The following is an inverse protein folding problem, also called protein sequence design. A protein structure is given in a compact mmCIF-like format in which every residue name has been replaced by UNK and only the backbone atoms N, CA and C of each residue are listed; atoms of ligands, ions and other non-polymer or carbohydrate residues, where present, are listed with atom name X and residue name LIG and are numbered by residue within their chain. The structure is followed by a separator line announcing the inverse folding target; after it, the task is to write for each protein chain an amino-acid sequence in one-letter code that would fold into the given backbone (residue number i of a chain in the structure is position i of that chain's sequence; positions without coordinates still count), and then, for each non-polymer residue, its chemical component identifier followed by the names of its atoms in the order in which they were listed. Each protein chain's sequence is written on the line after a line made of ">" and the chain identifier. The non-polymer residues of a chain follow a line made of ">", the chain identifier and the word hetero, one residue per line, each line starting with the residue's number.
data_IF_371757420459
#
_entry.id   IF_371757420459
#
_cell.length_a   1.000
_cell.length_b   1.000
_cell.length_c   1.000
_cell.angle_alpha   90.00
_cell.angle_beta   90.00
_cell.angle_gamma   90.00
#
_symmetry.space_group_name_H-M   'P 1'
#
loop_
_entity.id
_entity.type
_entity.pdbx_description
1 polymer ?
#
# COMPACT_ATOMS: atom_id res chain seq x y z
N UNK A 1 3.17 -9.64 -10.34
CA UNK A 1 3.27 -8.87 -11.52
C UNK A 1 4.77 -7.80 -10.68
N UNK A 2 5.92 -8.09 -10.93
CA UNK A 2 6.73 -6.80 -11.06
C UNK A 2 6.85 -6.26 -11.89
N UNK A 3 6.17 -5.07 -11.98
CA UNK A 3 6.06 -3.73 -12.73
C UNK A 3 8.10 -2.91 -12.78
N UNK A 4 8.45 -3.51 -14.01
CA UNK A 4 10.08 -2.96 -13.74
C UNK A 4 10.42 -1.54 -13.31
N UNK A 5 9.77 -0.26 -13.78
CA UNK A 5 9.83 0.36 -14.03
C UNK A 5 8.95 1.27 -13.09
N UNK A 6 8.29 0.94 -12.02
CA UNK A 6 7.14 2.14 -10.67
C UNK A 6 6.82 1.11 -9.30
N UNK A 7 6.98 1.79 -8.60
CA UNK A 7 6.30 0.85 -7.65
C UNK A 7 4.91 0.68 -7.46
N UNK A 8 3.64 -0.31 -7.64
CA UNK A 8 2.29 -0.09 -7.09
C UNK A 8 1.99 -0.17 -5.56
N UNK A 9 1.36 0.49 -5.06
CA UNK A 9 0.63 0.82 -4.06
C UNK A 9 -0.99 0.16 -4.02
N UNK A 10 -1.34 -0.82 -3.98
CA UNK A 10 -2.28 -1.92 -4.02
C UNK A 10 -3.39 -1.41 -2.95
N UNK A 11 -4.52 -0.59 -2.78
CA UNK A 11 -5.15 -0.71 -1.94
C UNK A 11 -6.54 -1.63 -1.55
N UNK A 12 -6.92 -1.75 -0.32
CA UNK A 12 -7.60 -3.51 -0.07
C UNK A 12 -9.03 -3.35 -0.62
N UNK A 13 -9.52 -1.86 -1.14
CA UNK A 13 -10.87 -1.68 -1.54
C UNK A 13 -11.19 -1.38 -3.05
N UNK A 14 -11.91 -2.22 -3.52
CA UNK A 14 -11.60 -2.49 -5.06
C UNK A 14 -12.68 -1.37 -5.58
N UNK A 15 -13.50 -0.59 -5.25
CA UNK A 15 -13.70 1.15 -5.65
C UNK A 15 -12.19 1.98 -5.29
N UNK A 16 -10.84 1.82 -5.09
CA UNK A 16 -10.23 2.43 -5.72
C UNK A 16 -8.85 1.81 -6.58
N UNK A 17 -8.70 2.95 -7.67
CA UNK A 17 -7.56 2.44 -8.28
C UNK A 17 -5.87 2.32 -7.37
N UNK A 18 -5.43 1.16 -7.74
CA UNK A 18 -3.63 1.60 -7.25
C UNK A 18 -2.95 2.96 -7.91
N UNK A 19 -2.45 2.90 -6.85
CA UNK A 19 -1.52 4.13 -7.25
C UNK A 19 0.45 3.87 -7.68
N UNK A 20 0.36 4.31 -8.52
CA UNK A 20 2.01 4.11 -9.15
C UNK A 20 3.02 5.76 -9.15
N UNK A 21 4.13 5.24 -8.49
CA UNK A 21 5.13 5.82 -7.97
C UNK A 21 6.42 5.38 -8.32
N UNK A 22 7.17 6.19 -8.87
CA UNK A 22 8.79 6.02 -9.75
C UNK A 22 9.57 5.67 -8.52
N UNK A 23 8.99 6.61 -7.13
CA UNK A 23 9.93 6.44 -5.51
C UNK A 23 9.08 6.45 -4.45
N UNK A 24 9.58 5.95 -3.92
CA UNK A 24 8.71 5.82 -2.32
C UNK A 24 9.94 5.45 -1.30
N UNK A 25 9.40 5.92 -0.10
CA UNK A 25 10.03 5.60 1.01
C UNK A 25 9.39 4.65 2.03
N UNK A 26 9.70 3.77 2.16
CA UNK A 26 9.33 2.45 3.00
C UNK A 26 9.34 2.56 4.43
N UNK A 27 8.82 3.18 5.24
CA UNK A 27 8.69 3.55 6.44
C UNK A 27 8.81 2.36 7.72
N UNK A 28 8.11 1.09 7.12
CA UNK A 28 7.82 -0.29 8.21
C UNK A 28 6.80 -1.18 7.82
N UNK A 29 6.61 -2.14 7.94
CA UNK A 29 6.08 -3.26 8.10
C UNK A 29 4.90 -3.19 8.71
N UNK A 30 3.81 -3.21 8.46
CA UNK A 30 2.66 -3.47 9.25
C UNK A 30 2.44 -4.66 10.16
N UNK A 31 2.40 -4.35 11.33
CA UNK A 31 2.53 -5.61 12.38
C UNK A 31 1.18 -6.23 12.81
N UNK A 32 0.30 -4.89 13.16
CA UNK A 32 -1.59 -5.28 13.22
C UNK A 32 -2.12 -4.13 13.80
N UNK A 33 -3.03 -4.16 14.11
CA UNK A 33 -4.01 -2.44 14.16
C UNK A 33 -4.72 -3.02 15.99
N UNK A 34 -4.90 -2.14 16.79
CA UNK A 34 -5.47 -1.78 17.40
C UNK A 34 -6.57 -1.04 17.57
N UNK A 35 -8.03 -1.25 17.59
CA UNK A 35 -9.08 -0.76 18.29
C UNK A 35 -9.52 -0.43 19.58
N UNK A 36 -9.52 0.43 19.96
CA UNK A 36 -9.78 0.73 21.38
C UNK A 36 -11.33 0.91 21.37
N UNK A 37 -12.29 0.92 20.54
CA UNK A 37 -14.13 0.64 20.81
C UNK A 37 -14.31 0.26 19.96
N UNK A 38 -15.35 -0.32 20.41
CA UNK A 38 -16.53 -1.02 20.00
C UNK A 38 -17.34 -0.90 20.18
#
# INVERSE_FOLDING_TARGET
>A
FREVDHIRLQPENDALAPILLDNVTILGKVVGLYRNHI
#
